data_IF_817590741524
#
_entry.id   IF_817590741524
#
_cell.length_a   1.000
_cell.length_b   1.000
_cell.length_c   1.000
_cell.angle_alpha   90.00
_cell.angle_beta   90.00
_cell.angle_gamma   90.00
#
_symmetry.space_group_name_H-M   'P 1'
#
loop_
_entity.id
_entity.type
_entity.pdbx_description
1 polymer ?
#
# COMPACT_ATOMS: atom_id res chain seq x y z
N UNK A 1 2.39 7.85 -17.56
CA UNK A 1 2.93 9.21 -17.52
C UNK A 1 2.71 9.06 -15.82
N UNK A 2 3.92 9.09 -15.13
CA UNK A 2 4.57 8.61 -13.65
C UNK A 2 4.49 10.25 -13.24
N UNK A 3 3.48 10.14 -12.19
CA UNK A 3 3.37 11.53 -11.49
C UNK A 3 3.61 11.86 -9.94
N UNK A 4 4.91 10.79 -9.77
CA UNK A 4 5.48 11.27 -8.77
C UNK A 4 6.88 12.00 -8.80
N UNK A 5 7.20 12.79 -7.71
CA UNK A 5 7.84 14.08 -7.72
C UNK A 5 9.71 13.41 -7.63
N UNK A 6 9.80 12.09 -7.48
CA UNK A 6 10.96 11.40 -7.55
C UNK A 6 10.80 10.40 -8.91
N UNK A 7 9.85 10.23 -9.57
CA UNK A 7 9.83 8.77 -10.37
C UNK A 7 10.16 7.58 -10.48
N UNK A 8 10.01 7.51 -9.06
CA UNK A 8 10.23 5.87 -8.24
C UNK A 8 8.92 4.97 -8.94
N UNK A 9 9.37 4.17 -10.14
CA UNK A 9 8.32 3.25 -9.63
C UNK A 9 8.06 2.41 -8.81
N UNK A 10 8.54 2.41 -8.17
CA UNK A 10 7.64 1.27 -6.55
C UNK A 10 6.69 2.15 -6.10
N UNK A 11 6.88 3.75 -5.87
CA UNK A 11 6.17 4.86 -5.26
C UNK A 11 4.71 4.41 -6.35
N UNK A 12 4.90 4.43 -7.41
CA UNK A 12 3.99 4.20 -8.51
C UNK A 12 2.81 2.86 -8.43
N UNK A 13 4.06 1.66 -8.41
CA UNK A 13 3.21 0.33 -7.89
C UNK A 13 2.67 0.37 -7.14
N UNK A 14 2.67 1.06 -5.58
CA UNK A 14 2.16 1.40 -4.65
C UNK A 14 0.84 2.06 -4.91
N UNK A 15 1.17 3.25 -5.34
CA UNK A 15 -0.19 4.33 -5.99
C UNK A 15 -1.01 3.53 -6.75
N UNK A 16 -0.47 2.92 -7.46
CA UNK A 16 -1.92 1.40 -8.79
C UNK A 16 -2.39 0.78 -7.67
N UNK A 17 -1.96 -0.12 -7.05
CA UNK A 17 -2.22 -1.02 -6.24
C UNK A 17 -3.74 -0.30 -4.85
N UNK A 18 -3.31 0.86 -4.70
CA UNK A 18 -4.44 1.40 -3.52
C UNK A 18 -5.29 2.03 -4.41
N UNK A 19 -5.02 2.10 -5.62
CA UNK A 19 -6.41 2.86 -6.49
C UNK A 19 -6.93 1.67 -7.00
N UNK A 20 -6.34 0.43 -7.42
CA UNK A 20 -6.94 -0.57 -7.90
C UNK A 20 -8.24 -1.11 -6.49
N UNK A 21 -7.48 -1.32 -5.48
CA UNK A 21 -8.70 -1.49 -4.08
C UNK A 21 -9.69 -0.92 -3.89
N UNK A 22 -9.21 0.76 -4.24
CA UNK A 22 -10.31 1.86 -4.24
C UNK A 22 -11.46 1.40 -4.80
N UNK A 23 -11.08 1.48 -6.43
CA UNK A 23 -11.93 1.08 -7.57
C UNK A 23 -12.76 -0.26 -7.51
N UNK A 24 -12.56 -1.41 -7.09
CA UNK A 24 -12.64 -2.67 -7.13
C UNK A 24 -13.17 -3.17 -6.17
N UNK A 25 -12.54 -2.95 -4.83
CA UNK A 25 -13.74 -2.93 -3.56
C UNK A 25 -14.37 -2.19 -2.89
N UNK A 26 -14.44 -1.23 -3.31
CA UNK A 26 -15.56 -0.17 -2.49
C UNK A 26 -16.17 0.88 -3.42
N UNK A 27 -15.90 1.48 -4.78
CA UNK A 27 -16.63 2.12 -5.77
C UNK A 27 -17.63 1.22 -6.65
N UNK A 28 -17.12 -0.16 -6.74
CA UNK A 28 -17.51 -0.97 -7.49
C UNK A 28 -19.10 -1.21 -7.38
N UNK A 29 -19.54 -1.52 -6.05
CA UNK A 29 -20.84 -1.56 -5.77
C UNK A 29 -21.67 -0.15 -5.98
N UNK A 30 -21.51 0.84 -6.73
CA UNK A 30 -21.96 2.14 -6.47
C UNK A 30 -22.16 2.90 -7.68
N UNK A 31 -23.75 3.11 -8.09
CA UNK A 31 -23.54 3.74 -9.30
C UNK A 31 -23.51 5.30 -9.06
N UNK A 32 -22.66 5.81 -9.86
CA UNK A 32 -22.32 7.31 -10.01
C UNK A 32 -22.46 7.89 -10.97
N UNK A 33 -23.55 8.99 -10.79
CA UNK A 33 -23.92 10.03 -12.00
C UNK A 33 -23.57 10.72 -12.32
N UNK A 34 -22.63 11.52 -11.05
CA UNK A 34 -21.99 12.66 -11.45
C UNK A 34 -21.04 12.87 -10.97
N UNK A 35 -20.29 13.84 -11.34
CA UNK A 35 -18.60 13.83 -10.68
C UNK A 35 -19.04 14.63 -9.30
N UNK A 36 -19.63 15.03 -9.02
CA UNK A 36 -19.69 15.40 -7.39
C UNK A 36 -19.98 14.66 -6.59
N UNK A 37 -20.96 13.55 -6.99
CA UNK A 37 -21.29 12.28 -6.23
C UNK A 37 -20.52 11.82 -6.10
N UNK A 38 -19.04 11.38 -7.31
CA UNK A 38 -17.86 10.55 -7.27
C UNK A 38 -16.82 11.38 -6.19
N UNK A 39 -16.72 12.75 -6.12
CA UNK A 39 -16.17 13.14 -5.10
C UNK A 39 -16.11 12.61 -3.39
N UNK A 40 -17.94 12.87 -3.37
CA UNK A 40 -17.95 12.81 -2.10
C UNK A 40 -17.76 11.76 -1.28
N UNK A 41 -18.08 10.64 -2.60
CA UNK A 41 -17.91 9.21 -2.03
C UNK A 41 -16.43 8.88 -2.35
N UNK A 42 -15.84 9.18 -2.96
CA UNK A 42 -14.32 8.88 -2.89
C UNK A 42 -13.96 9.48 -1.65
N UNK A 43 -14.26 10.63 -1.17
CA UNK A 43 -13.97 11.13 -0.03
C UNK A 43 -13.92 10.57 1.59
N UNK A 44 -14.93 9.67 1.01
CA UNK A 44 -15.73 8.84 2.39
C UNK A 44 -15.08 7.46 2.07
N UNK A 45 -14.91 6.94 1.02
CA UNK A 45 -14.12 5.58 0.76
C UNK A 45 -12.77 5.82 0.92
N UNK A 46 -12.00 6.90 0.45
CA UNK A 46 -10.90 7.06 1.07
C UNK A 46 -10.80 6.89 2.82
N UNK A 47 -11.42 8.00 3.30
CA UNK A 47 -11.18 7.69 5.09
C UNK A 47 -11.58 6.23 5.57
N UNK A 48 -12.91 5.91 4.88
CA UNK A 48 -13.38 3.83 5.01
C UNK A 48 -11.68 3.74 5.40
N UNK A 49 -11.25 3.33 3.92
CA UNK A 49 -9.71 2.40 3.80
C UNK A 49 -8.56 3.04 5.08
N UNK A 50 -8.30 3.91 5.03
CA UNK A 50 -7.48 4.57 6.00
C UNK A 50 -7.88 4.23 7.47
N UNK A 51 -9.30 4.31 8.11
CA UNK A 51 -9.59 3.96 9.46
C UNK A 51 -10.48 2.43 9.81
N UNK A 52 -10.53 1.82 8.56
CA UNK A 52 -11.23 0.63 9.15
C UNK A 52 -10.43 -0.15 8.47
N UNK A 53 -9.91 -0.47 7.31
CA UNK A 53 -9.40 -1.84 6.76
C UNK A 53 -8.03 -2.21 7.33
N UNK A 54 -8.21 -3.68 8.13
CA UNK A 54 -6.84 -3.61 8.90
C UNK A 54 -6.16 -4.52 7.66
N UNK A 55 -5.01 -4.33 8.26
CA UNK A 55 -3.78 -4.53 7.04
C UNK A 55 -2.93 -5.82 7.53
N UNK A 56 -2.71 -6.72 7.16
CA UNK A 56 -1.74 -7.86 7.51
C UNK A 56 -0.53 -7.49 7.71
N UNK A 57 0.26 -6.76 6.81
CA UNK A 57 2.00 -6.48 6.69
C UNK A 57 1.89 -5.42 7.81
N UNK A 58 0.86 -4.93 8.63
CA UNK A 58 1.10 -3.84 9.85
C UNK A 58 0.33 -4.94 10.68
N UNK A 59 0.57 -5.76 10.78
CA UNK A 59 0.00 -6.47 12.30
C UNK A 59 -1.82 -6.27 12.78
N UNK A 60 -2.31 -6.14 11.31
CA UNK A 60 -3.83 -6.16 11.21
C UNK A 60 -4.49 -4.66 11.92
N UNK A 61 -3.49 -4.14 11.89
CA UNK A 61 -3.87 -2.32 12.08
C UNK A 61 -4.12 -1.53 11.02
N UNK A 62 -5.22 -0.43 10.87
CA UNK A 62 -5.09 0.27 9.90
C UNK A 62 -4.04 1.22 9.63
N UNK A 63 -4.08 2.25 8.48
CA UNK A 63 -3.14 2.75 7.90
C UNK A 63 -3.00 4.13 8.80
N UNK A 64 -4.41 4.58 9.14
CA UNK A 64 -4.43 5.45 10.38
C UNK A 64 -3.47 5.48 11.71
N UNK A 65 -3.96 4.27 11.97
CA UNK A 65 -3.82 4.12 13.71
C UNK A 65 -1.71 3.60 13.76
N UNK A 66 -1.61 3.62 12.53
CA UNK A 66 0.14 3.34 12.12
C UNK A 66 0.96 4.90 11.79
N UNK A 67 -0.44 5.32 11.31
CA UNK A 67 0.21 7.06 10.82
C UNK A 67 0.47 7.86 12.46
N UNK A 68 -0.44 7.23 13.37
CA UNK A 68 -1.28 8.54 14.46
C UNK A 68 0.46 8.04 15.58
N UNK A 69 0.25 6.37 15.49
CA UNK A 69 1.23 5.90 16.30
C UNK A 69 2.74 6.07 16.25
N UNK A 70 3.46 6.30 14.78
CA UNK A 70 4.17 6.15 14.06
C UNK A 70 5.26 4.81 14.78
N UNK A 71 4.41 3.35 14.93
CA UNK A 71 4.97 2.55 15.39
C UNK A 71 5.93 1.50 14.41
N UNK A 72 6.79 1.29 15.11
CA UNK A 72 7.71 -0.04 13.72
C UNK A 72 7.13 -1.04 13.25
N UNK A 73 6.82 -1.28 11.98
CA UNK A 73 5.83 -2.30 11.52
C UNK A 73 6.65 -3.49 11.69
N UNK A 74 6.42 -4.81 12.15
CA UNK A 74 7.22 -5.80 12.27
C UNK A 74 6.87 -6.53 10.85
N UNK A 75 7.75 -6.70 9.79
CA UNK A 75 7.71 -7.72 8.43
C UNK A 75 7.06 -8.74 9.21
N UNK A 76 6.09 -9.50 9.07
CA UNK A 76 5.38 -10.31 8.98
C UNK A 76 5.41 -11.63 7.88
N UNK A 77 5.99 -11.28 6.77
CA UNK A 77 5.62 -12.64 5.78
C UNK A 77 7.08 -12.56 5.66
N UNK A 78 7.39 -14.25 5.47
CA UNK A 78 8.63 -15.22 4.97
C UNK A 78 9.27 -14.67 3.82
N UNK A 79 10.60 -14.53 4.15
CA UNK A 79 11.32 -14.34 2.83
C UNK A 79 11.66 -15.87 2.24
N UNK A 80 11.19 -15.92 1.32
CA UNK A 80 11.64 -17.34 0.50
C UNK A 80 12.90 -17.49 -0.35
N UNK A 81 13.27 -16.19 -0.28
CA UNK A 81 14.44 -16.38 -0.72
C UNK A 81 15.26 -16.55 0.04
N UNK A 82 16.43 -17.47 0.44
CA UNK A 82 17.36 -17.33 0.80
C UNK A 82 18.62 -16.41 0.66
N UNK A 83 18.93 -15.82 1.70
CA UNK A 83 20.08 -14.55 1.44
C UNK A 83 21.72 -15.47 1.57
N UNK A 84 21.88 -15.81 -0.14
CA UNK A 84 23.10 -15.85 0.18
C UNK A 84 24.19 -15.28 0.91
N UNK A 85 24.74 -15.88 1.71
CA UNK A 85 25.99 -15.86 2.26
C UNK A 85 27.27 -16.02 0.84
N UNK A 86 27.14 -15.34 0.01
CA UNK A 86 28.19 -16.27 -0.89
C UNK A 86 29.30 -15.11 -0.59
N UNK A 87 30.38 -16.09 0.37
CA UNK A 87 31.52 -15.37 0.58
C UNK A 87 32.22 -15.41 -1.24
N UNK A 88 32.39 -14.65 -2.11
CA UNK A 88 32.82 -13.95 -2.75
C UNK A 88 34.40 -13.94 -2.63
N UNK A 89 34.71 -15.12 -3.03
CA UNK A 89 36.56 -15.23 -2.71
C UNK A 89 37.15 -15.44 -1.46
N UNK A 90 37.44 -16.31 -0.37
CA UNK A 90 38.46 -16.30 0.31
C UNK A 90 39.77 -17.12 0.05
N UNK A 91 39.88 -17.14 -1.47
CA UNK A 91 41.05 -17.71 -2.07
C UNK A 91 41.32 -16.94 -3.24
N UNK A 92 41.94 -15.85 -3.86
CA UNK A 92 43.03 -15.55 -4.28
C UNK A 92 44.48 -15.75 -3.69
N UNK A 93 45.29 -16.84 -4.12
CA UNK A 93 46.25 -16.91 -4.36
C UNK A 93 46.55 -16.67 -5.78
#
# INVERSE_FOLDING_TARGET
>A
ISMTENGDPLENALAERINGIIKEEYLDCYQIETIQEATLLLEEVVKLYNQERPHMSIGNLTPEEIHQTNQKTERLWRNYYPKKRTLVNPLQD
#
